data_IF_735072793885
#
_entry.id   IF_735072793885
#
_cell.length_a   1.000
_cell.length_b   1.000
_cell.length_c   1.000
_cell.angle_alpha   90.00
_cell.angle_beta   90.00
_cell.angle_gamma   90.00
#
_symmetry.space_group_name_H-M   'P 1'
#
loop_
_entity.id
_entity.type
_entity.pdbx_description
1 polymer ?
#
# COMPACT_ATOMS: atom_id res chain seq x y z
N UNK A 1 -16.32 -5.78 9.30
CA UNK A 1 -16.53 -5.18 7.60
C UNK A 1 -17.85 -4.88 8.02
N UNK A 2 -18.35 -4.08 7.26
CA UNK A 2 -19.75 -3.29 7.15
C UNK A 2 -20.46 -4.03 5.71
N UNK A 3 -21.60 -4.68 5.90
CA UNK A 3 -22.70 -4.97 4.73
C UNK A 3 -22.38 -3.67 3.43
N UNK A 4 -22.90 -2.12 4.08
CA UNK A 4 -23.02 -1.08 3.59
C UNK A 4 -21.63 0.16 3.68
N UNK A 5 -21.48 1.23 2.41
CA UNK A 5 -20.37 2.20 3.15
C UNK A 5 -18.96 2.05 2.13
N UNK A 6 -18.09 2.72 1.92
CA UNK A 6 -16.88 2.56 1.45
C UNK A 6 -16.48 1.39 2.30
N UNK A 7 -16.18 1.14 3.28
CA UNK A 7 -15.71 -0.18 4.22
C UNK A 7 -15.77 -1.21 3.79
N UNK A 8 -16.94 -1.54 3.00
CA UNK A 8 -17.60 -2.78 2.95
C UNK A 8 -16.73 -3.53 1.46
N UNK A 9 -15.96 -2.64 0.71
CA UNK A 9 -14.88 -3.42 0.01
C UNK A 9 -13.68 -4.39 0.34
N UNK A 10 -13.83 -4.26 1.90
CA UNK A 10 -12.59 -5.19 2.11
C UNK A 10 -13.14 -6.21 2.47
N UNK A 11 -14.24 -6.54 2.31
CA UNK A 11 -14.44 -7.92 2.40
C UNK A 11 -14.37 -9.03 1.32
N UNK A 12 -13.20 -8.21 0.26
CA UNK A 12 -13.23 -9.00 -1.03
C UNK A 12 -12.01 -8.84 -1.28
N UNK A 13 -11.01 -8.34 -0.44
CA UNK A 13 -9.69 -8.32 -0.92
C UNK A 13 -8.63 -9.07 0.88
N UNK A 14 -7.67 -9.52 0.62
CA UNK A 14 -6.56 -9.99 1.93
C UNK A 14 -5.27 -9.17 1.21
N UNK A 15 -4.92 -8.82 2.97
CA UNK A 15 -3.57 -8.36 2.77
C UNK A 15 -2.70 -8.84 2.44
N UNK A 16 -1.16 -9.03 1.67
CA UNK A 16 -0.13 -9.81 1.39
C UNK A 16 1.08 -8.88 1.67
N UNK A 17 2.07 -9.30 2.04
CA UNK A 17 3.30 -8.97 2.46
C UNK A 17 4.28 -9.88 1.60
N UNK A 18 5.20 -8.58 0.93
CA UNK A 18 6.54 -8.83 0.40
C UNK A 18 8.04 -8.62 1.04
N UNK A 19 8.88 -8.90 1.06
CA UNK A 19 9.72 -9.08 1.69
C UNK A 19 11.33 -9.40 1.21
N UNK A 20 12.34 -8.75 1.13
CA UNK A 20 13.02 -8.82 0.13
C UNK A 20 13.62 -8.95 -1.48
N UNK A 21 11.95 -8.33 -2.12
CA UNK A 21 11.81 -8.11 -3.27
C UNK A 21 12.44 -7.07 -4.19
N UNK A 22 13.14 -7.58 -5.20
CA UNK A 22 13.76 -5.88 -6.44
C UNK A 22 12.51 -5.06 -6.64
N UNK A 23 12.58 -3.81 -6.68
CA UNK A 23 11.66 -3.08 -6.65
C UNK A 23 10.15 -3.03 -7.76
N UNK A 24 11.29 -3.46 -9.15
CA UNK A 24 10.47 -3.98 -10.78
C UNK A 24 9.77 -4.94 -10.39
N UNK A 25 9.61 -5.62 -9.41
CA UNK A 25 8.73 -6.75 -9.91
C UNK A 25 7.81 -6.53 -8.31
N UNK A 26 8.40 -5.21 -7.32
CA UNK A 26 7.20 -5.04 -6.54
C UNK A 26 5.71 -4.24 -7.47
N UNK A 27 4.02 -4.95 -6.37
CA UNK A 27 3.32 -3.56 -7.16
C UNK A 27 3.46 -2.03 -7.20
N UNK A 28 3.05 -1.72 -8.27
CA UNK A 28 3.22 -0.35 -8.05
C UNK A 28 2.59 0.86 -6.93
N UNK A 29 1.84 0.27 -6.24
CA UNK A 29 1.67 0.42 -4.53
C UNK A 29 2.61 0.59 -3.78
N UNK A 30 3.32 -0.16 -4.00
CA UNK A 30 4.22 -0.44 -2.74
C UNK A 30 5.85 -0.28 -3.18
N UNK A 31 6.13 0.47 -4.60
CA UNK A 31 7.13 0.82 -4.52
C UNK A 31 8.04 2.38 -4.02
N UNK A 32 8.80 2.44 -3.74
CA UNK A 32 9.12 3.63 -3.03
C UNK A 32 8.88 4.80 -3.05
N UNK A 33 8.86 5.34 -4.44
CA UNK A 33 9.13 6.21 -5.39
C UNK A 33 7.57 6.64 -5.50
N UNK A 34 6.69 5.93 -5.17
CA UNK A 34 5.10 6.04 -5.12
C UNK A 34 4.42 6.87 -6.13
N UNK A 35 4.45 5.93 -7.36
CA UNK A 35 4.26 5.88 -9.05
C UNK A 35 2.76 6.57 -8.72
N UNK A 36 1.66 6.57 -8.06
CA UNK A 36 0.12 6.37 -7.75
C UNK A 36 0.09 8.04 -6.75
N UNK A 37 0.92 8.27 -5.92
CA UNK A 37 0.83 9.27 -5.05
C UNK A 37 -0.51 8.94 -4.25
N UNK A 38 -0.28 7.62 -3.58
CA UNK A 38 -1.59 7.03 -2.52
C UNK A 38 -0.65 7.54 -1.19
N UNK A 39 -1.85 7.35 -0.09
CA UNK A 39 -1.82 7.60 0.86
C UNK A 39 -1.10 5.83 1.63
N UNK A 40 0.26 6.08 1.87
CA UNK A 40 1.14 4.90 2.75
C UNK A 40 1.09 5.30 4.20
N UNK A 41 1.34 3.85 5.25
CA UNK A 41 1.77 4.09 6.36
C UNK A 41 3.30 3.48 6.23
N UNK A 42 4.27 4.50 6.64
CA UNK A 42 5.94 3.88 6.89
C UNK A 42 6.19 4.19 8.49
N UNK A 43 6.95 3.29 8.86
CA UNK A 43 7.24 3.20 10.42
C UNK A 43 6.15 3.69 11.13
N UNK A 44 4.81 3.65 10.39
CA UNK A 44 3.63 3.96 11.91
C UNK A 44 2.82 5.51 11.63
N UNK A 45 3.59 5.97 10.25
CA UNK A 45 3.50 7.80 10.13
C UNK A 45 2.48 7.30 8.67
N UNK A 46 1.45 8.29 8.55
CA UNK A 46 0.81 8.13 6.68
C UNK A 46 1.26 9.56 6.42
N UNK A 47 2.28 9.17 5.31
CA UNK A 47 2.52 9.71 4.28
C UNK A 47 2.24 9.92 2.60
N UNK A 48 2.76 10.05 1.48
CA UNK A 48 2.53 10.33 0.53
C UNK A 48 3.75 10.49 -0.43
N UNK A 49 4.76 10.57 0.70
CA UNK A 49 5.86 10.98 -0.14
C UNK A 49 6.99 9.65 -0.49
N UNK A 50 7.92 9.87 -1.68
CA UNK A 50 8.90 8.93 -1.52
C UNK A 50 9.74 8.41 -0.75
N UNK A 51 9.73 7.04 -0.39
CA UNK A 51 10.91 6.51 0.42
C UNK A 51 12.28 6.93 -0.30
N UNK A 52 12.89 7.61 0.44
CA UNK A 52 14.96 7.13 0.19
C UNK A 52 15.22 5.75 1.25
N UNK A 53 15.69 5.12 -0.21
CA UNK A 53 16.65 3.45 0.50
C UNK A 53 17.71 4.33 1.04
#
# INVERSE_FOLDING_TARGET
FTAVGTEAIRRWVRPVSYQDWPESLLPDALKNNNPLGIIRRVNGELTKNEIRS
#
